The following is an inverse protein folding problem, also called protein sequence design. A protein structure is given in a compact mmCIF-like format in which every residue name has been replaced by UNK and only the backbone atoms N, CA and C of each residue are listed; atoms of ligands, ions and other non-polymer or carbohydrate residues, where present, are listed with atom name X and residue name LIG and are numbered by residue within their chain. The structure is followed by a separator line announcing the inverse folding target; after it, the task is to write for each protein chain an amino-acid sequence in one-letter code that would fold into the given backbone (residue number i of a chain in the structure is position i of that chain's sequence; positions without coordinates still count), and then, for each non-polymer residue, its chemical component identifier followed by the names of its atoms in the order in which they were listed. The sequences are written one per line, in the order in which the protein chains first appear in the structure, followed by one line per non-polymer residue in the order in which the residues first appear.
data_IF_684159874304
#
_entry.id   IF_684159874304
#
_cell.length_a   1.000
_cell.length_b   1.000
_cell.length_c   1.000
_cell.angle_alpha   90.00
_cell.angle_beta   90.00
_cell.angle_gamma   90.00
#
_symmetry.space_group_name_H-M   'P 1'
#
loop_
_entity.id
_entity.type
_entity.pdbx_description
1 polymer ?
#
# COMPACT_ATOMS: atom_id res chain seq x y z
N UNK A 1 6.17 64.46 -110.33
CA UNK A 1 6.40 64.15 -109.07
C UNK A 1 5.24 63.39 -108.04
N UNK A 2 5.30 62.41 -108.41
CA UNK A 2 4.05 61.51 -107.95
C UNK A 2 3.88 60.20 -107.85
N UNK A 3 5.38 59.75 -109.02
CA UNK A 3 5.35 58.17 -108.77
C UNK A 3 5.98 57.52 -107.68
N UNK A 4 7.34 58.60 -107.62
CA UNK A 4 8.46 58.04 -106.34
C UNK A 4 7.81 58.30 -105.14
N UNK A 5 7.06 58.77 -104.66
CA UNK A 5 6.63 59.25 -103.26
C UNK A 5 5.76 57.98 -102.97
N UNK A 6 4.53 57.41 -104.13
CA UNK A 6 4.14 56.07 -103.86
C UNK A 6 4.54 54.74 -103.76
N UNK A 7 5.75 55.01 -104.44
CA UNK A 7 6.81 53.38 -104.82
C UNK A 7 7.76 53.34 -103.14
N UNK A 8 7.84 55.10 -102.32
CA UNK A 8 8.55 54.58 -101.29
C UNK A 8 7.36 54.51 -99.69
N UNK A 9 6.32 54.64 -100.37
CA UNK A 9 4.97 54.64 -99.14
C UNK A 9 4.86 53.12 -99.24
N UNK A 10 4.63 52.35 -100.82
CA UNK A 10 4.76 50.96 -100.92
C UNK A 10 5.76 50.47 -99.84
N UNK A 11 6.62 50.92 -100.24
CA UNK A 11 8.54 49.59 -99.66
C UNK A 11 8.30 50.20 -97.88
N UNK A 12 8.00 51.02 -97.37
CA UNK A 12 7.70 51.63 -96.31
C UNK A 12 6.78 50.70 -95.09
N UNK A 13 5.51 50.54 -95.79
CA UNK A 13 4.25 49.82 -95.59
C UNK A 13 4.21 48.45 -95.14
N UNK A 14 5.21 48.15 -96.46
CA UNK A 14 5.68 46.24 -96.71
C UNK A 14 6.83 46.10 -95.79
N UNK A 15 7.45 46.95 -95.07
CA UNK A 15 8.58 46.42 -94.15
C UNK A 15 7.76 46.74 -92.84
N UNK A 16 7.00 47.76 -92.82
CA UNK A 16 6.22 47.81 -91.46
C UNK A 16 5.83 46.66 -90.95
N UNK A 17 4.72 46.29 -91.91
CA UNK A 17 3.77 44.91 -91.86
C UNK A 17 5.08 43.20 -92.01
N UNK A 18 5.62 43.64 -92.08
CA UNK A 18 6.93 42.24 -92.23
C UNK A 18 7.14 42.28 -90.96
N UNK A 19 7.71 43.29 -90.15
CA UNK A 19 8.45 43.70 -88.94
C UNK A 19 7.14 43.22 -87.74
N UNK A 20 6.14 43.62 -87.99
CA UNK A 20 5.00 43.48 -87.13
C UNK A 20 4.65 41.88 -87.28
N UNK A 21 4.81 41.25 -88.32
CA UNK A 21 4.63 40.20 -88.55
C UNK A 21 5.60 38.83 -87.65
N UNK A 22 6.80 40.03 -87.96
CA UNK A 22 8.13 39.12 -87.29
C UNK A 22 7.59 38.99 -85.76
N UNK A 23 7.37 40.44 -85.01
CA UNK A 23 7.21 40.33 -83.73
C UNK A 23 5.95 39.74 -83.51
N UNK A 24 4.94 39.60 -83.75
CA UNK A 24 3.54 39.03 -83.54
C UNK A 24 4.19 37.41 -83.63
N UNK A 25 5.35 36.62 -84.46
CA UNK A 25 5.93 35.41 -84.42
C UNK A 25 6.75 35.53 -83.19
N UNK A 26 7.37 36.45 -83.07
CA UNK A 26 8.55 36.33 -81.66
C UNK A 26 7.57 35.93 -80.70
N UNK A 27 6.57 36.35 -79.99
CA UNK A 27 5.31 36.63 -79.38
C UNK A 27 5.44 35.31 -78.70
N UNK A 28 4.68 34.88 -79.88
CA UNK A 28 3.91 33.57 -80.13
C UNK A 28 4.77 32.99 -79.93
N UNK A 29 6.14 32.27 -80.23
CA UNK A 29 7.48 31.84 -79.67
C UNK A 29 7.61 31.71 -78.27
N UNK A 30 7.59 33.18 -77.75
CA UNK A 30 7.99 33.92 -76.90
C UNK A 30 6.76 32.78 -75.38
N UNK A 31 5.51 33.12 -76.00
CA UNK A 31 4.22 33.16 -74.96
C UNK A 31 4.45 31.06 -74.76
N UNK A 32 4.38 30.25 -76.42
CA UNK A 32 4.56 29.12 -76.18
C UNK A 32 5.97 28.33 -75.53
N UNK A 33 6.82 28.89 -75.51
CA UNK A 33 8.08 28.27 -74.94
C UNK A 33 7.84 28.86 -72.76
N UNK A 34 7.43 29.76 -73.05
CA UNK A 34 7.46 30.43 -71.42
C UNK A 34 5.81 28.73 -71.04
N UNK A 35 5.02 29.00 -72.06
CA UNK A 35 4.27 27.92 -71.60
C UNK A 35 4.81 26.20 -71.40
N UNK A 36 5.24 25.98 -72.50
CA UNK A 36 5.80 24.84 -72.45
C UNK A 36 6.78 24.40 -71.25
N UNK A 37 7.68 25.22 -70.69
CA UNK A 37 8.68 25.39 -69.80
C UNK A 37 7.79 25.46 -68.04
N UNK A 38 6.55 25.94 -68.53
CA UNK A 38 5.63 26.39 -67.08
C UNK A 38 5.37 25.22 -66.89
N UNK A 39 4.63 24.75 -67.82
CA UNK A 39 3.83 23.23 -67.90
C UNK A 39 4.70 21.77 -67.57
N UNK A 40 6.16 22.32 -67.88
CA UNK A 40 6.95 21.00 -67.95
C UNK A 40 7.33 20.68 -66.31
N UNK A 41 7.62 21.99 -65.99
CA UNK A 41 8.11 21.96 -64.45
C UNK A 41 7.37 22.25 -63.32
N UNK A 42 6.21 22.61 -63.80
CA UNK A 42 5.74 22.98 -62.41
C UNK A 42 4.42 22.14 -62.09
N UNK A 43 4.05 21.76 -63.22
CA UNK A 43 2.60 20.38 -63.58
C UNK A 43 2.75 19.69 -62.36
N UNK A 44 4.09 18.87 -61.73
CA UNK A 44 4.23 18.26 -61.23
C UNK A 44 4.34 18.67 -59.77
N UNK A 45 5.41 19.75 -59.52
CA UNK A 45 5.17 19.77 -58.13
C UNK A 45 3.63 20.40 -57.99
N UNK A 46 3.02 21.01 -58.55
CA UNK A 46 1.53 21.00 -58.17
C UNK A 46 0.63 19.86 -57.98
N UNK A 47 1.03 19.32 -58.78
CA UNK A 47 0.34 18.07 -58.11
C UNK A 47 0.86 17.05 -56.69
N UNK A 48 2.36 17.54 -56.34
CA UNK A 48 2.89 17.34 -55.28
C UNK A 48 2.16 17.98 -53.99
N UNK A 49 2.30 19.04 -54.28
CA UNK A 49 1.88 19.69 -53.15
C UNK A 49 0.53 19.96 -53.13
N UNK A 50 -0.61 19.77 -53.77
CA UNK A 50 -1.79 19.34 -53.86
C UNK A 50 -2.54 17.96 -52.61
N UNK A 51 -1.39 16.83 -53.58
CA UNK A 51 -1.27 15.67 -52.81
C UNK A 51 -0.85 15.83 -50.86
N UNK A 52 -0.03 16.64 -51.08
CA UNK A 52 0.49 17.21 -49.47
C UNK A 52 -0.40 17.54 -48.63
N UNK A 53 -1.26 18.88 -49.38
CA UNK A 53 -2.42 19.39 -48.76
C UNK A 53 -3.68 18.88 -48.58
N UNK A 54 -3.79 17.56 -49.46
CA UNK A 54 -4.67 16.47 -49.18
C UNK A 54 -4.67 15.77 -48.05
N UNK A 55 -3.28 15.06 -47.63
CA UNK A 55 -3.08 14.44 -46.76
C UNK A 55 -2.79 15.36 -45.41
N UNK A 56 -2.63 16.56 -45.89
CA UNK A 56 -2.29 17.20 -44.54
C UNK A 56 -4.11 17.71 -43.84
N UNK A 57 -4.61 17.65 -44.89
CA UNK A 57 -6.17 17.86 -44.40
C UNK A 57 -6.93 17.41 -44.05
N UNK A 58 -6.45 15.59 -44.01
CA UNK A 58 -7.45 14.32 -43.54
C UNK A 58 -6.68 14.06 -42.27
N UNK A 59 -5.32 14.55 -42.19
CA UNK A 59 -4.59 14.46 -40.84
C UNK A 59 -5.85 15.36 -39.53
N UNK A 60 -5.43 16.64 -40.12
CA UNK A 60 -5.97 18.09 -38.91
C UNK A 60 -7.65 17.77 -39.02
N UNK A 61 -8.45 17.06 -39.81
CA UNK A 61 -10.18 16.58 -39.66
C UNK A 61 -9.68 15.34 -38.61
N UNK A 62 -8.66 14.37 -38.94
CA UNK A 62 -8.37 13.27 -37.96
C UNK A 62 -8.50 13.78 -36.00
N UNK A 63 -7.22 14.41 -36.19
CA UNK A 63 -7.19 15.28 -34.92
C UNK A 63 -8.11 16.23 -34.11
N UNK A 64 -8.89 16.95 -35.27
CA UNK A 64 -10.00 17.33 -34.86
C UNK A 64 -10.94 16.43 -33.90
N UNK A 65 -11.50 14.84 -34.78
CA UNK A 65 -12.38 14.52 -34.43
C UNK A 65 -11.67 13.84 -32.66
N UNK A 66 -10.34 13.04 -32.56
CA UNK A 66 -9.83 12.79 -31.65
C UNK A 66 -10.20 14.16 -30.42
N UNK A 67 -9.77 15.18 -31.04
CA UNK A 67 -9.73 16.57 -29.77
C UNK A 67 -11.18 16.93 -29.12
N UNK A 68 -12.40 16.38 -30.65
CA UNK A 68 -13.92 16.29 -30.04
C UNK A 68 -14.23 15.27 -29.14
N UNK A 69 -14.11 14.01 -29.13
CA UNK A 69 -13.49 12.86 -28.38
C UNK A 69 -13.23 13.37 -27.15
N UNK A 70 -12.32 13.25 -27.17
CA UNK A 70 -11.36 13.69 -25.62
C UNK A 70 -12.39 15.28 -24.82
N UNK A 71 -12.78 16.37 -25.45
CA UNK A 71 -13.59 17.31 -24.72
C UNK A 71 -15.13 16.38 -24.48
N UNK A 72 -15.46 15.77 -24.96
CA UNK A 72 -16.46 14.79 -24.56
C UNK A 72 -16.39 14.37 -23.33
N UNK A 73 -15.23 13.39 -23.16
CA UNK A 73 -14.87 12.68 -21.96
C UNK A 73 -14.51 13.38 -20.96
N UNK A 74 -14.07 14.74 -21.03
CA UNK A 74 -13.71 15.70 -19.99
C UNK A 74 -14.88 16.42 -19.70
N UNK A 75 -16.06 16.20 -20.62
CA UNK A 75 -17.56 16.88 -20.14
C UNK A 75 -18.38 15.72 -19.54
N UNK A 76 -18.17 14.82 -19.79
CA UNK A 76 -18.47 13.44 -18.54
C UNK A 76 -18.36 13.47 -17.41
N UNK A 77 -16.93 13.36 -17.22
CA UNK A 77 -16.04 13.83 -16.08
C UNK A 77 -16.33 14.90 -15.31
N UNK A 78 -16.12 15.75 -16.21
CA UNK A 78 -16.96 17.18 -15.21
C UNK A 78 -18.27 17.01 -14.70
N UNK A 79 -19.24 15.82 -15.14
CA UNK A 79 -20.68 15.82 -14.73
C UNK A 79 -20.33 14.73 -13.84
N UNK A 80 -19.65 13.70 -13.65
CA UNK A 80 -19.91 13.11 -12.89
C UNK A 80 -19.09 13.60 -11.79
N UNK A 81 -18.14 14.42 -11.60
CA UNK A 81 -17.20 15.11 -10.05
C UNK A 81 -18.11 16.05 -9.83
N UNK A 82 -19.33 16.33 -10.95
CA UNK A 82 -20.30 17.64 -10.12
C UNK A 82 -21.52 16.49 -8.96
N UNK A 83 -21.81 15.46 -10.04
CA UNK A 83 -22.83 14.63 -8.93
C UNK A 83 -22.01 14.04 -7.95
N UNK A 84 -20.88 13.60 -7.91
CA UNK A 84 -20.12 12.97 -6.89
C UNK A 84 -19.76 14.42 -5.48
N UNK A 85 -19.71 15.20 -5.66
CA UNK A 85 -19.96 16.82 -5.27
C UNK A 85 -20.92 17.14 -4.14
N UNK A 86 -22.16 16.92 -5.27
CA UNK A 86 -23.69 17.00 -4.71
C UNK A 86 -23.85 15.83 -3.72
N UNK A 87 -23.71 14.53 -4.05
CA UNK A 87 -23.99 13.72 -2.75
C UNK A 87 -22.85 13.91 -1.80
N UNK A 88 -21.45 14.31 -2.03
CA UNK A 88 -21.00 14.40 -1.14
C UNK A 88 -21.52 15.27 -0.24
N UNK A 89 -22.16 16.62 -0.67
CA UNK A 89 -23.04 17.73 -0.03
C UNK A 89 -24.02 16.82 1.25
N UNK A 90 -24.65 16.14 0.31
CA UNK A 90 -25.54 15.55 0.89
C UNK A 90 -24.91 14.84 1.79
N UNK A 91 -23.85 13.91 1.77
CA UNK A 91 -23.57 12.94 2.93
C UNK A 91 -23.35 14.08 4.06
N UNK A 92 -21.96 15.21 3.74
CA UNK A 92 -21.96 15.90 4.96
C UNK A 92 -23.34 16.51 5.63
N UNK A 93 -24.27 16.88 4.85
CA UNK A 93 -25.71 17.37 5.35
C UNK A 93 -26.39 16.20 6.62
N UNK A 94 -26.59 15.02 5.95
CA UNK A 94 -26.77 13.89 6.86
C UNK A 94 -26.09 13.73 8.36
N UNK A 95 -24.89 13.80 7.75
CA UNK A 95 -23.92 13.90 8.88
C UNK A 95 -23.95 14.76 9.80
N UNK A 96 -24.19 16.45 9.52
CA UNK A 96 -24.75 17.53 10.21
C UNK A 96 -26.04 17.01 10.96
N UNK A 97 -26.88 16.71 10.25
CA UNK A 97 -28.17 16.05 10.71
C UNK A 97 -27.90 15.07 11.96
N UNK A 98 -27.14 14.25 11.37
CA UNK A 98 -27.04 12.95 13.10
C UNK A 98 -26.18 13.57 13.70
N UNK A 99 -24.96 14.43 13.48
CA UNK A 99 -24.49 15.28 15.18
C UNK A 99 -25.30 15.94 15.49
N UNK A 100 -26.44 16.70 14.98
CA UNK A 100 -27.17 18.03 15.37
C UNK A 100 -28.21 16.98 16.11
N UNK A 101 -28.58 15.74 16.03
CA UNK A 101 -29.64 14.38 16.58
C UNK A 101 -28.76 13.95 17.78
N UNK A 102 -27.30 14.30 17.50
CA UNK A 102 -26.57 13.22 18.69
C UNK A 102 -26.33 14.46 20.18
N UNK A 103 -26.74 15.84 19.30
CA UNK A 103 -26.06 16.86 20.21
C UNK A 103 -27.22 17.21 21.29
N UNK A 104 -28.24 16.34 21.29
CA UNK A 104 -29.06 16.01 22.77
C UNK A 104 -28.43 15.15 23.67
N UNK A 105 -27.16 14.34 23.38
CA UNK A 105 -26.48 13.80 24.07
C UNK A 105 -24.74 13.60 23.98
N UNK A 106 -24.50 14.96 24.62
CA UNK A 106 -23.43 15.21 23.93
C UNK A 106 -21.93 14.14 24.45
N UNK A 107 -22.01 13.36 23.04
CA UNK A 107 -20.71 12.62 22.96
C UNK A 107 -20.01 13.56 21.76
N UNK A 108 -18.89 13.55 22.46
CA UNK A 108 -17.30 13.50 21.91
C UNK A 108 -17.20 12.98 20.47
N UNK A 109 -16.62 13.13 19.02
CA UNK A 109 -16.64 11.66 18.33
C UNK A 109 -15.20 10.80 18.95
N UNK A 110 -15.61 10.22 18.92
CA UNK A 110 -14.47 9.43 19.87
C UNK A 110 -13.44 9.38 18.81
N UNK A 111 -12.18 10.06 19.61
CA UNK A 111 -10.52 10.05 19.05
C UNK A 111 -9.93 9.21 18.29
N UNK A 112 -10.95 7.61 18.14
CA UNK A 112 -10.58 6.53 17.07
C UNK A 112 -11.24 7.04 16.10
N UNK A 113 -12.06 7.67 15.61
CA UNK A 113 -13.06 7.96 14.59
C UNK A 113 -12.21 8.92 13.94
N UNK A 114 -11.18 9.92 14.18
CA UNK A 114 -10.80 10.93 13.56
C UNK A 114 -9.34 10.70 12.96
N UNK A 115 -8.71 9.28 13.73
CA UNK A 115 -7.65 8.90 13.35
C UNK A 115 -7.49 7.89 12.39
N UNK A 116 -8.53 7.01 11.92
CA UNK A 116 -9.21 6.42 11.14
C UNK A 116 -9.35 7.62 9.57
N UNK A 117 -10.18 8.65 9.58
CA UNK A 117 -10.40 9.77 9.00
C UNK A 117 -8.64 9.74 8.25
N UNK A 118 -7.83 10.45 9.53
CA UNK A 118 -6.50 10.73 8.69
C UNK A 118 -5.81 9.23 7.71
N UNK A 119 -5.79 8.52 8.45
CA UNK A 119 -5.08 6.77 7.49
C UNK A 119 -6.00 7.37 6.49
N UNK A 120 -7.21 7.45 6.60
CA UNK A 120 -8.39 7.29 5.33
C UNK A 120 -7.52 8.04 3.73
N UNK A 121 -7.65 9.03 4.73
CA UNK A 121 -7.03 10.25 3.70
C UNK A 121 -5.55 9.77 2.97
N UNK A 122 -4.50 9.03 3.83
CA UNK A 122 -3.61 8.61 2.61
C UNK A 122 -3.76 7.41 1.89
N UNK A 123 -5.15 7.38 1.61
CA UNK A 123 -5.26 5.99 0.49
C UNK A 123 -4.74 6.86 -0.90
N UNK A 124 -4.41 8.39 -0.68
CA UNK A 124 -3.76 8.82 -2.08
C UNK A 124 -2.35 8.16 -2.64
N UNK A 125 -2.10 7.98 -1.33
CA UNK A 125 -0.28 7.55 -0.87
C UNK A 125 0.10 5.96 -1.98
N UNK A 126 -1.01 4.79 -1.90
CA UNK A 126 -1.49 4.02 -2.25
C UNK A 126 -1.25 2.96 -3.89
N UNK A 127 -1.07 2.56 -4.26
CA UNK A 127 -1.12 1.90 -5.91
C UNK A 127 -1.56 0.57 -6.00
N UNK A 128 -3.22 1.26 -5.70
CA UNK A 128 -3.86 0.09 -6.25
C UNK A 128 -4.42 -0.93 -7.47
N UNK A 129 -3.09 -0.66 -8.54
CA UNK A 129 -2.72 -0.99 -9.61
C UNK A 129 -2.29 -2.12 -9.22
N UNK A 130 -1.43 -1.62 -8.63
CA UNK A 130 -0.17 -2.56 -8.19
C UNK A 130 -0.83 -3.82 -7.76
N UNK A 131 -1.48 -3.93 -6.46
CA UNK A 131 -1.95 -5.28 -5.66
C UNK A 131 -2.73 -5.71 -5.72
N UNK A 132 -4.33 -4.75 -6.20
CA UNK A 132 -5.76 -4.97 -6.64
C UNK A 132 -6.66 -3.91 -5.62
N UNK A 133 -7.82 -3.90 -6.00
CA UNK A 133 -8.84 -3.94 -5.21
C UNK A 133 -9.81 -4.50 -4.55
N UNK A 134 -10.65 -4.42 -3.38
CA UNK A 134 -11.54 -4.99 -2.53
C UNK A 134 -13.05 -4.27 -2.30
N UNK A 135 -13.76 -4.52 -2.15
CA UNK A 135 -15.01 -4.38 -1.63
C UNK A 135 -15.00 -4.86 0.21
N UNK A 136 -15.79 -4.28 1.08
CA UNK A 136 -16.01 -4.52 2.32
C UNK A 136 -16.96 -5.73 2.35
N UNK A 137 -17.87 -5.90 1.27
CA UNK A 137 -18.31 -7.43 1.20
C UNK A 137 -17.61 -8.31 1.16
N UNK A 138 -16.34 -8.28 0.61
CA UNK A 138 -15.33 -9.12 0.17
C UNK A 138 -14.49 -9.88 1.14
N UNK A 139 -14.41 -9.01 2.22
CA UNK A 139 -13.53 -8.86 3.24
C UNK A 139 -13.16 -10.26 4.34
N UNK A 140 -12.00 -10.29 3.92
CA UNK A 140 -11.04 -11.25 4.67
C UNK A 140 -11.02 -11.67 6.54
N UNK A 141 -10.47 -12.69 6.79
CA UNK A 141 -10.08 -12.01 8.26
C UNK A 141 -8.89 -11.79 8.34
N UNK A 142 -8.18 -11.05 8.27
CA UNK A 142 -6.91 -10.74 7.87
C UNK A 142 -6.12 -11.00 9.14
N UNK A 143 -6.49 -10.86 10.45
CA UNK A 143 -6.16 -11.53 11.69
C UNK A 143 -5.52 -12.97 11.75
N UNK A 144 -6.11 -13.71 10.58
CA UNK A 144 -5.43 -15.11 10.22
C UNK A 144 -4.14 -14.78 10.10
N UNK A 145 -3.06 -13.89 9.73
CA UNK A 145 -2.36 -13.27 9.46
C UNK A 145 -1.00 -13.12 10.84
N UNK A 146 -0.51 -14.19 11.03
CA UNK A 146 0.61 -13.72 12.43
C UNK A 146 0.78 -12.55 12.08
N UNK A 147 0.41 -10.85 13.13
CA UNK A 147 1.16 -9.61 13.25
C UNK A 147 0.38 -8.74 12.61
N UNK A 148 -0.98 -9.28 12.11
CA UNK A 148 -2.25 -8.77 12.05
C UNK A 148 -3.31 -8.72 13.36
N UNK A 149 -3.18 -7.79 14.43
CA UNK A 149 -4.27 -8.00 15.42
C UNK A 149 -5.52 -7.09 14.82
N UNK A 150 -6.39 -6.89 15.58
CA UNK A 150 -8.02 -6.17 15.40
C UNK A 150 -7.86 -4.95 15.03
N UNK A 151 -6.70 -4.17 15.78
CA UNK A 151 -6.22 -2.89 15.41
C UNK A 151 -5.45 -2.61 14.32
N UNK A 152 -4.84 -3.19 13.51
CA UNK A 152 -4.04 -3.27 12.51
C UNK A 152 -4.62 -3.82 11.27
N UNK A 153 -5.57 -4.51 11.59
CA UNK A 153 -6.99 -4.92 10.52
C UNK A 153 -7.79 -3.73 10.31
N UNK A 154 -8.10 -3.38 11.47
CA UNK A 154 -9.02 -1.50 10.84
C UNK A 154 -8.41 -0.85 10.20
N UNK A 155 -7.20 -0.41 10.38
CA UNK A 155 -6.41 0.19 9.41
C UNK A 155 -6.07 -0.07 8.21
N UNK A 156 -5.85 -1.12 7.98
CA UNK A 156 -5.90 -1.96 6.64
C UNK A 156 -6.68 -1.49 5.80
N UNK A 157 -8.41 -1.64 6.66
CA UNK A 157 -9.51 -1.80 5.80
C UNK A 157 -10.04 -0.09 5.59
N UNK A 158 -9.45 0.71 6.55
CA UNK A 158 -9.35 1.96 6.39
C UNK A 158 -8.55 2.86 5.04
N UNK A 159 -7.38 1.70 4.82
CA UNK A 159 -6.60 2.15 3.24
C UNK A 159 -7.46 1.17 2.27
N UNK A 160 -8.81 0.55 2.41
CA UNK A 160 -9.49 -0.22 1.61
C UNK A 160 -8.16 -1.41 0.92
N UNK A 161 -7.55 -2.07 2.33
CA UNK A 161 -7.06 -3.31 2.09
C UNK A 161 -8.02 -4.47 2.94
N UNK A 162 -8.98 -5.06 2.12
CA UNK A 162 -9.82 -5.94 2.92
C UNK A 162 -9.84 -7.17 2.84
N UNK A 163 -8.31 -7.88 1.76
CA UNK A 163 -8.20 -8.99 1.03
C UNK A 163 -6.79 -9.82 1.69
N UNK A 164 -6.88 -11.10 1.89
CA UNK A 164 -5.27 -12.06 1.56
C UNK A 164 -4.30 -11.50 0.37
N UNK A 165 -6.15 -11.99 -1.03
CA UNK A 165 -5.32 -11.58 -2.02
C UNK A 165 -4.80 -10.40 -2.40
N UNK A 166 -4.95 -9.24 -1.55
CA UNK A 166 -4.53 -7.86 -1.96
C UNK A 166 -3.22 -8.12 -1.09
N UNK A 167 -3.00 -8.37 0.34
CA UNK A 167 -1.40 -8.45 1.08
C UNK A 167 -0.63 -9.59 0.20
N UNK A 168 -0.90 -10.83 -0.59
CA UNK A 168 -0.02 -11.66 -0.95
C UNK A 168 0.52 -11.04 -2.91
N UNK A 169 -0.08 -9.79 -3.09
CA UNK A 169 0.43 -9.42 -3.85
C UNK A 169 1.16 -7.83 -3.48
N UNK A 170 1.30 -7.90 -2.78
CA UNK A 170 2.41 -6.61 -2.10
C UNK A 170 3.98 -7.01 -2.47
N UNK A 171 3.88 -5.70 -3.60
CA UNK A 171 5.50 -5.90 -3.72
C UNK A 171 6.39 -4.83 -2.72
N UNK A 172 7.69 -4.63 -2.90
CA UNK A 172 8.63 -4.05 -1.98
C UNK A 172 8.26 -2.53 -2.27
N UNK A 173 7.54 -2.15 -2.90
CA UNK A 173 7.29 -0.35 -3.05
C UNK A 173 5.86 -0.40 -2.47
N UNK A 174 4.98 -1.13 -2.55
CA UNK A 174 3.84 -1.13 -2.31
C UNK A 174 3.78 -0.63 -0.54
N UNK A 175 5.19 -2.35 -0.19
CA UNK A 175 4.70 -2.45 1.05
C UNK A 175 5.77 -0.80 2.10
N UNK A 176 6.62 -0.46 1.00
CA UNK A 176 7.19 0.76 1.55
C UNK A 176 6.08 2.38 1.23
N UNK A 177 5.19 2.19 0.75
CA UNK A 177 4.01 3.17 0.79
C UNK A 177 3.32 2.84 1.91
N UNK A 178 2.50 1.43 2.44
CA UNK A 178 1.79 0.80 2.88
C UNK A 178 2.45 1.28 4.69
N UNK A 179 3.80 0.76 5.04
CA UNK A 179 4.59 1.40 6.32
C UNK A 179 4.08 2.81 6.22
N UNK A 180 4.21 3.92 4.98
CA UNK A 180 4.32 4.82 5.62
C UNK A 180 2.71 5.29 5.54
N UNK A 181 2.24 4.83 5.02
CA UNK A 181 0.55 5.51 5.49
C UNK A 181 -0.01 5.02 6.77
N UNK A 182 0.83 3.54 7.52
CA UNK A 182 0.18 2.98 8.68
C UNK A 182 1.02 4.04 9.28
N UNK A 183 2.21 4.46 9.30
CA UNK A 183 2.92 5.02 10.41
C UNK A 183 3.46 4.38 11.46
N UNK A 184 2.28 3.96 12.25
CA UNK A 184 3.04 3.03 13.72
C UNK A 184 3.94 1.64 13.18
N UNK A 185 3.33 1.36 12.27
CA UNK A 185 3.69 -0.37 12.17
C UNK A 185 4.88 -0.90 11.02
N UNK A 186 6.14 0.05 10.44
CA UNK A 186 6.81 0.33 9.55
C UNK A 186 7.95 -0.89 9.66
N UNK A 187 7.48 -1.67 8.75
CA UNK A 187 8.58 -3.05 8.71
C UNK A 187 7.65 -4.36 8.79
N UNK A 188 6.72 -4.47 9.58
CA UNK A 188 5.75 -5.44 9.75
C UNK A 188 6.07 -6.25 8.85
N UNK A 189 5.40 -5.33 7.47
CA UNK A 189 4.76 -6.64 6.59
C UNK A 189 5.45 -7.36 6.16
N UNK A 190 6.88 -6.80 6.37
CA UNK A 190 8.25 -7.86 5.81
C UNK A 190 8.57 -8.96 7.17
N UNK A 191 8.78 -8.02 8.16
CA UNK A 191 9.08 -9.15 9.39
C UNK A 191 8.20 -9.56 9.60
N UNK A 192 6.96 -9.67 9.78
CA UNK A 192 5.66 -10.53 10.12
C UNK A 192 5.79 -11.45 9.18
N UNK A 193 6.26 -11.60 7.96
CA UNK A 193 6.09 -12.35 6.72
C UNK A 193 4.46 -12.28 5.91
N UNK A 194 3.70 -10.97 6.56
CA UNK A 194 2.48 -10.80 5.90
C UNK A 194 1.94 -11.29 4.55
N UNK A 195 2.80 -11.17 3.76
CA UNK A 195 2.83 -11.07 2.27
C UNK A 195 2.83 -13.02 1.94
N UNK A 196 4.07 -13.82 2.45
CA UNK A 196 3.85 -15.06 2.32
C UNK A 196 3.30 -15.84 2.71
N UNK A 197 1.95 -15.76 4.38
CA UNK A 197 1.41 -15.72 4.66
C UNK A 197 -0.37 -15.91 3.92
N UNK A 198 -0.11 -14.45 3.55
CA UNK A 198 -1.44 -13.97 2.84
C UNK A 198 -1.45 -14.99 1.17
N UNK A 199 -0.34 -14.76 0.59
CA UNK A 199 -0.12 -15.96 -0.32
C UNK A 199 -0.93 -17.37 0.08
N UNK A 200 -0.38 -18.15 1.12
CA UNK A 200 -0.87 -19.37 1.53
C UNK A 200 -2.34 -19.45 1.48
N UNK A 201 -3.01 -18.14 2.11
CA UNK A 201 -4.15 -18.36 2.48
C UNK A 201 -4.87 -18.16 1.19
N UNK A 202 -4.68 -17.05 -0.02
CA UNK A 202 -5.24 -17.54 -1.07
C UNK A 202 -5.32 -18.50 -1.82
N UNK A 203 -4.83 -19.79 -1.72
CA UNK A 203 -5.09 -20.82 -2.27
C UNK A 203 -5.92 -21.26 -2.32
N UNK A 204 -6.53 -21.62 -3.40
CA UNK A 204 -7.81 -23.00 -3.56
C UNK A 204 -7.59 -23.98 -2.44
N UNK A 205 -8.63 -24.40 -1.98
CA UNK A 205 -9.09 -25.92 -1.04
C UNK A 205 -8.03 -26.78 -1.17
N UNK A 206 -7.59 -26.96 -2.81
CA UNK A 206 -6.47 -28.36 -2.96
C UNK A 206 -5.09 -27.79 -2.50
N UNK A 207 -5.06 -26.83 -2.36
CA UNK A 207 -3.51 -26.49 -1.93
C UNK A 207 -3.31 -26.22 -0.28
N UNK A 208 -4.27 -26.08 0.38
CA UNK A 208 -4.36 -26.15 1.91
C UNK A 208 -4.32 -27.29 1.59
N UNK A 209 -4.93 -28.44 1.24
CA UNK A 209 -5.10 -29.61 1.76
C UNK A 209 -3.77 -30.41 1.44
N UNK A 210 -3.21 -30.18 0.67
CA UNK A 210 -1.81 -30.33 0.39
C UNK A 210 -1.07 -30.49 1.39
N UNK A 211 -1.13 -29.45 1.73
CA UNK A 211 -0.21 -28.38 2.97
C UNK A 211 -0.69 -29.27 3.99
N UNK A 212 -1.34 -29.37 4.51
CA UNK A 212 -2.33 -29.98 5.63
C UNK A 212 -1.56 -31.32 5.47
N UNK A 213 -1.74 -32.18 4.70
CA UNK A 213 -1.43 -33.42 4.49
C UNK A 213 0.14 -34.05 4.99
N UNK A 214 0.93 -32.78 4.32
CA UNK A 214 2.27 -32.58 4.56
C UNK A 214 3.04 -32.44 5.97
N UNK A 215 2.19 -31.39 6.82
CA UNK A 215 2.34 -31.16 7.72
C UNK A 215 1.76 -33.19 8.72
N UNK A 216 0.55 -33.04 8.29
CA UNK A 216 0.38 -34.09 9.00
C UNK A 216 1.03 -35.44 9.39
N UNK A 217 1.93 -35.99 8.28
CA UNK A 217 3.01 -36.43 7.68
C UNK A 217 4.29 -36.68 8.41
N UNK A 218 4.24 -35.05 9.22
CA UNK A 218 5.35 -34.40 9.87
C UNK A 218 5.39 -35.00 11.34
N UNK A 219 3.64 -35.31 11.36
CA UNK A 219 3.73 -35.31 12.71
C UNK A 219 4.44 -36.36 13.60
N UNK A 220 5.08 -37.65 13.19
CA UNK A 220 5.51 -38.38 14.11
C UNK A 220 6.68 -38.23 14.61
N UNK A 221 7.63 -36.95 13.71
CA UNK A 221 8.69 -35.76 14.49
C UNK A 221 8.84 -35.25 15.94
N UNK A 222 7.32 -35.35 16.51
CA UNK A 222 6.79 -33.99 17.39
C UNK A 222 7.13 -35.28 18.79
N UNK A 223 7.53 -35.02 19.91
CA UNK A 223 8.09 -35.77 20.69
C UNK A 223 6.77 -35.01 22.21
N UNK A 224 5.48 -35.76 21.57
CA UNK A 224 4.44 -35.55 22.45
C UNK A 224 4.97 -36.24 23.89
N UNK A 225 5.56 -37.22 24.24
CA UNK A 225 6.06 -37.27 25.63
C UNK A 225 7.03 -36.39 26.23
N UNK A 226 7.34 -35.19 25.74
CA UNK A 226 7.75 -34.17 25.83
C UNK A 226 6.84 -32.86 26.12
N UNK A 227 6.33 -32.41 25.19
CA UNK A 227 5.76 -31.57 25.62
C UNK A 227 4.34 -31.81 26.01
N UNK A 228 3.35 -33.06 25.80
CA UNK A 228 2.14 -33.54 26.58
C UNK A 228 1.26 -33.63 24.99
N UNK A 229 0.25 -34.69 25.48
CA UNK A 229 -0.97 -34.53 24.82
C UNK A 229 -2.18 -34.04 25.39
N UNK A 230 -2.86 -33.62 24.33
CA UNK A 230 -4.35 -32.77 24.40
C UNK A 230 -5.28 -33.37 23.50
N UNK A 231 -6.36 -34.03 23.68
CA UNK A 231 -7.55 -33.61 22.53
C UNK A 231 -8.17 -32.66 21.86
N UNK A 232 -8.72 -32.81 20.96
CA UNK A 232 -9.14 -31.51 20.31
C UNK A 232 -10.36 -30.52 21.18
N UNK A 233 -11.36 -31.37 21.52
CA UNK A 233 -11.88 -30.86 23.01
C UNK A 233 -11.47 -30.03 24.03
N UNK A 234 -10.16 -30.22 24.16
CA UNK A 234 -9.51 -29.41 25.05
C UNK A 234 -8.69 -28.28 24.12
N UNK A 235 -8.81 -27.40 23.18
CA UNK A 235 -8.14 -27.28 22.42
C UNK A 235 -8.42 -25.81 22.79
N UNK A 236 -7.14 -24.96 23.29
CA UNK A 236 -7.03 -23.47 23.92
C UNK A 236 -6.94 -22.64 22.34
N UNK A 237 -7.52 -21.16 22.52
CA UNK A 237 -7.12 -20.45 21.43
C UNK A 237 -6.09 -19.81 21.53
N UNK A 238 -4.87 -20.39 21.01
CA UNK A 238 -3.85 -20.46 20.55
C UNK A 238 -3.13 -18.79 20.26
N UNK A 239 -4.37 -18.34 19.51
CA UNK A 239 -3.84 -16.99 18.72
C UNK A 239 -4.01 -15.71 19.69
N UNK A 240 -4.61 -16.31 21.07
CA UNK A 240 -4.06 -15.27 22.55
C UNK A 240 -2.44 -15.09 22.44
N UNK A 241 -1.51 -16.23 22.16
CA UNK A 241 -0.10 -16.21 21.99
C UNK A 241 0.12 -14.89 20.92
N UNK A 242 0.77 -13.75 21.03
CA UNK A 242 1.05 -12.80 20.01
C UNK A 242 2.08 -13.41 19.41
N UNK A 243 1.92 -13.03 17.78
CA UNK A 243 2.87 -14.55 16.76
C UNK A 243 2.27 -15.53 16.44
N UNK A 244 1.05 -15.60 16.94
CA UNK A 244 -0.02 -17.04 16.23
C UNK A 244 -1.18 -16.46 15.87
N UNK A 245 -0.63 -16.22 14.57
CA UNK A 245 -1.84 -15.98 13.71
C UNK A 245 -3.04 -17.06 14.11
N UNK A 246 -4.40 -17.09 13.13
CA UNK A 246 -5.39 -18.23 13.11
C UNK A 246 -4.84 -18.93 12.10
N UNK A 247 -4.21 -18.61 10.90
CA UNK A 247 -3.51 -19.80 9.93
C UNK A 247 -2.21 -20.70 10.72
N UNK A 248 -1.70 -19.95 11.54
CA UNK A 248 -0.08 -20.70 12.33
C UNK A 248 -0.86 -21.59 13.66
N UNK A 249 -2.45 -21.15 13.73
CA UNK A 249 -2.71 -22.34 14.86
C UNK A 249 -3.55 -23.26 14.02
N UNK A 250 -3.88 -23.40 12.95
CA UNK A 250 -4.44 -24.60 12.19
C UNK A 250 -3.55 -25.41 12.13
N UNK A 251 -2.35 -24.89 11.44
CA UNK A 251 -1.08 -25.53 11.38
C UNK A 251 -0.32 -26.29 12.41
N UNK A 252 -0.49 -25.78 13.68
CA UNK A 252 -0.62 -26.36 14.94
C UNK A 252 -1.63 -27.26 15.42
N UNK A 253 -2.54 -27.16 14.91
CA UNK A 253 -3.93 -28.23 15.02
C UNK A 253 -3.56 -29.71 14.25
N UNK A 254 -3.20 -29.26 13.25
CA UNK A 254 -2.57 -30.33 12.47
C UNK A 254 -1.83 -31.37 13.16
N UNK A 255 -0.84 -30.70 13.84
CA UNK A 255 0.54 -31.62 14.93
C UNK A 255 -0.36 -31.97 16.19
N UNK A 256 -1.95 -32.20 16.26
CA UNK A 256 -2.15 -31.99 17.39
C UNK A 256 -1.32 -31.21 18.81
N UNK A 257 -0.68 -30.21 18.54
CA UNK A 257 -0.98 -29.31 19.44
C UNK A 257 -1.86 -27.80 19.96
N UNK A 258 -2.63 -28.44 20.76
CA UNK A 258 -4.09 -27.72 20.96
C UNK A 258 -3.98 -27.10 22.00
N UNK A 259 -2.82 -26.73 22.96
CA UNK A 259 -2.94 -26.17 24.15
C UNK A 259 -1.65 -25.15 24.41
N UNK A 260 -1.84 -24.31 25.62
CA UNK A 260 -1.22 -23.29 26.21
C UNK A 260 0.16 -24.62 26.62
N UNK A 261 -0.28 -25.32 27.24
CA UNK A 261 0.38 -26.23 27.98
C UNK A 261 1.42 -27.07 26.95
N UNK A 262 1.44 -27.09 26.05
CA UNK A 262 1.85 -28.21 24.94
C UNK A 262 3.28 -26.80 24.89
N UNK A 263 2.57 -26.05 24.35
CA UNK A 263 3.82 -24.88 23.59
C UNK A 263 4.69 -24.45 24.61
N UNK A 264 4.19 -24.40 25.90
CA UNK A 264 5.10 -24.13 27.79
C UNK A 264 6.33 -25.14 27.60
N UNK A 265 6.00 -26.16 27.40
CA UNK A 265 6.47 -26.97 27.23
C UNK A 265 7.88 -27.33 25.97
N UNK A 266 7.75 -26.19 25.18
CA UNK A 266 8.81 -26.42 24.37
C UNK A 266 10.11 -26.57 24.44
N UNK A 267 11.40 -26.99 24.15
CA UNK A 267 12.72 -27.14 24.45
C UNK A 267 12.85 -26.46 23.08
N UNK A 268 14.56 -26.30 23.06
CA UNK A 268 14.90 -25.40 21.63
C UNK A 268 14.91 -26.52 20.52
N UNK A 269 15.37 -27.63 20.65
CA UNK A 269 14.85 -29.01 19.42
C UNK A 269 13.21 -29.22 19.42
N UNK A 270 12.33 -29.00 20.16
CA UNK A 270 10.99 -28.62 19.57
C UNK A 270 10.90 -27.63 18.69
N UNK A 271 11.08 -26.36 19.32
CA UNK A 271 11.06 -25.33 18.25
C UNK A 271 11.48 -25.34 16.94
N UNK A 272 12.79 -26.10 16.62
CA UNK A 272 13.28 -26.57 15.67
C UNK A 272 12.25 -27.18 14.68
N UNK A 273 11.99 -28.18 15.28
CA UNK A 273 11.32 -29.36 14.61
C UNK A 273 9.34 -29.13 14.34
N UNK A 274 8.86 -28.01 15.02
CA UNK A 274 7.49 -27.74 15.00
C UNK A 274 8.04 -27.04 13.58
N UNK A 275 9.28 -25.83 13.52
CA UNK A 275 9.31 -24.60 13.00
C UNK A 275 9.19 -25.15 11.62
N UNK A 276 9.67 -26.39 11.66
CA UNK A 276 9.75 -27.29 10.05
C UNK A 276 8.93 -27.66 9.81
N UNK A 277 8.17 -28.79 10.66
CA UNK A 277 7.10 -28.95 10.41
C UNK A 277 5.46 -29.08 9.95
N UNK A 278 5.20 -27.35 10.49
CA UNK A 278 4.54 -26.00 10.34
C UNK A 278 4.84 -25.62 8.82
N UNK A 279 6.00 -25.51 8.22
CA UNK A 279 6.40 -24.78 6.85
C UNK A 279 6.38 -23.05 7.67
N UNK A 280 7.16 -22.81 8.95
CA UNK A 280 6.86 -22.09 9.69
C UNK A 280 8.28 -21.00 9.40
N UNK A 281 8.16 -19.88 9.51
CA UNK A 281 9.69 -18.98 9.33
C UNK A 281 10.82 -19.37 10.89
N UNK A 282 11.67 -19.38 10.54
CA UNK A 282 13.02 -19.85 11.10
C UNK A 282 12.94 -18.45 12.43
N UNK A 283 13.14 -19.07 13.77
CA UNK A 283 13.60 -18.06 14.42
C UNK A 283 12.33 -16.72 15.20
N UNK A 284 10.69 -17.21 14.99
CA UNK A 284 9.96 -16.45 15.08
C UNK A 284 9.86 -17.06 16.43
N UNK A 285 9.17 -18.17 16.87
CA UNK A 285 8.50 -18.99 18.07
C UNK A 285 9.42 -18.35 19.12
N UNK A 286 11.01 -18.11 19.08
CA UNK A 286 11.77 -17.57 20.14
C UNK A 286 11.68 -16.01 19.99
N UNK A 287 11.59 -15.37 19.12
CA UNK A 287 11.58 -13.68 18.66
C UNK A 287 10.21 -12.89 19.05
N UNK A 288 9.31 -13.98 19.04
CA UNK A 288 7.71 -13.78 19.12
C UNK A 288 7.17 -14.48 20.99
N UNK A 289 8.79 -15.28 21.56
CA UNK A 289 8.37 -15.58 23.05
C UNK A 289 7.68 -16.52 22.88
N UNK A 290 6.29 -16.92 22.09
CA UNK A 290 5.76 -18.22 22.54
C UNK A 290 5.60 -18.78 23.82
N UNK A 291 6.96 -19.25 24.35
CA UNK A 291 7.07 -20.29 25.39
C UNK A 291 7.07 -19.79 26.87
N UNK A 292 7.49 -18.17 27.04
CA UNK A 292 6.70 -17.17 27.87
C UNK A 292 5.57 -17.25 27.82
N UNK A 293 5.22 -16.41 26.30
CA UNK A 293 3.74 -16.36 26.72
C UNK A 293 2.58 -17.29 27.33
N UNK A 294 2.85 -18.74 26.62
CA UNK A 294 2.51 -19.84 26.68
C UNK A 294 2.48 -20.33 28.46
N UNK A 295 3.60 -20.16 29.25
CA UNK A 295 3.66 -20.64 30.64
C UNK A 295 2.81 -19.42 31.33
N UNK A 296 2.58 -18.39 30.98
CA UNK A 296 1.84 -17.03 31.63
C UNK A 296 0.69 -17.14 31.24
N UNK A 297 0.02 -17.78 30.22
CA UNK A 297 -1.22 -18.38 29.88
C UNK A 297 -1.70 -19.17 30.53
N UNK A 298 -0.69 -20.02 30.64
CA UNK A 298 -1.10 -21.73 31.88
C UNK A 298 -1.31 -21.16 32.97
N UNK A 299 -0.35 -20.48 33.80
CA UNK A 299 -0.35 -19.74 35.22
C UNK A 299 -1.83 -19.04 35.47
N UNK A 300 -1.87 -18.53 34.47
CA UNK A 300 -3.60 -17.42 34.45
C UNK A 300 -4.61 -17.86 34.16
N UNK A 301 -4.60 -19.66 33.62
CA UNK A 301 -5.61 -20.78 32.75
C UNK A 301 -6.43 -19.60 31.96
N UNK A 302 -5.55 -18.98 30.80
CA UNK A 302 -6.03 -18.56 30.00
C UNK A 302 -6.34 -17.17 29.65
N UNK A 303 -6.32 -16.51 30.69
CA UNK A 303 -7.24 -15.48 31.11
C UNK A 303 -6.06 -14.03 30.45
N UNK A 304 -6.05 -13.95 29.50
CA UNK A 304 -4.87 -13.02 28.97
C UNK A 304 -5.73 -11.62 29.52
N UNK A 305 -6.81 -11.29 29.75
CA UNK A 305 -7.39 -10.04 29.99
C UNK A 305 -6.79 -9.64 31.48
N UNK A 306 -7.32 -10.45 32.22
CA UNK A 306 -7.30 -9.83 33.23
C UNK A 306 -5.70 -9.97 33.77
N UNK A 307 -4.61 -10.54 33.18
CA UNK A 307 -3.10 -10.09 33.08
C UNK A 307 -2.67 -8.74 32.67
N UNK A 308 -3.44 -8.49 31.60
CA UNK A 308 -3.17 -7.01 30.86
C UNK A 308 -4.36 -5.84 31.98
N UNK A 309 -5.20 -6.21 32.53
CA UNK A 309 -5.86 -5.39 33.40
C UNK A 309 -4.90 -5.02 34.41
N UNK A 310 -4.41 -6.22 35.28
CA UNK A 310 -3.24 -5.89 35.72
C UNK A 310 -2.07 -5.47 35.98
N UNK A 311 -1.84 -5.20 34.72
CA UNK A 311 -0.31 -4.62 34.05
C UNK A 311 -0.79 -3.36 34.35
N UNK A 312 -2.01 -3.13 33.88
CA UNK A 312 -3.08 -1.53 33.27
C UNK A 312 -3.10 -1.06 34.95
N UNK A 313 -3.60 -1.59 35.76
CA UNK A 313 -3.46 -1.05 36.98
C UNK A 313 -2.38 -0.60 38.02
N UNK A 314 -1.26 -1.22 36.93
CA UNK A 314 0.38 -0.75 37.46
C UNK A 314 1.06 1.01 36.79
N UNK A 315 0.20 0.56 35.92
CA UNK A 315 0.75 1.54 35.21
C UNK A 315 1.26 3.22 36.09
N UNK A 316 0.35 3.22 36.97
CA UNK A 316 0.69 4.85 37.82
C UNK A 316 2.12 4.43 38.89
N UNK A 317 2.61 3.42 38.95
CA UNK A 317 4.37 3.14 38.89
C UNK A 317 5.21 4.37 38.44
N UNK A 318 4.68 3.94 36.57
CA UNK A 318 6.01 4.99 35.47
C UNK A 318 5.61 6.44 35.87
N UNK A 319 7.16 6.86 35.59
CA UNK A 319 7.30 8.54 36.40
C UNK A 319 7.43 9.21 34.76
N UNK A 320 6.12 9.80 34.51
CA UNK A 320 6.03 10.08 32.79
C UNK A 320 6.44 11.79 32.75
N UNK A 321 6.46 12.55 33.94
CA UNK A 321 6.96 13.79 33.69
C UNK A 321 8.21 13.99 32.86
N UNK A 322 8.74 12.62 33.14
CA UNK A 322 10.71 12.59 32.49
C UNK A 322 10.50 11.53 31.04
N UNK A 323 9.52 11.03 31.11
CA UNK A 323 9.72 9.93 29.40
C UNK A 323 9.18 11.13 28.84
N UNK A 324 7.87 11.77 28.92
CA UNK A 324 6.93 12.99 28.22
C UNK A 324 5.57 11.56 27.68
N UNK A 325 4.45 12.20 27.68
CA UNK A 325 3.44 11.77 26.98
C UNK A 325 3.34 11.31 25.58
N UNK A 326 2.76 10.13 25.27
CA UNK A 326 2.77 10.12 24.11
C UNK A 326 1.10 9.16 23.82
N UNK A 327 0.04 9.87 22.45
CA UNK A 327 -0.83 8.78 22.59
C UNK A 327 -0.72 7.34 21.64
N UNK A 328 -1.41 6.61 21.92
CA UNK A 328 -1.59 5.35 21.46
C UNK A 328 -1.31 5.18 19.92
N UNK A 329 -1.67 6.60 19.63
CA UNK A 329 -2.02 6.46 18.09
C UNK A 329 -0.28 6.74 17.73
N UNK A 330 0.38 7.68 18.36
CA UNK A 330 1.93 8.31 18.04
C UNK A 330 2.76 7.15 18.27
N UNK A 331 2.65 5.78 18.72
CA UNK A 331 3.42 4.93 18.79
C UNK A 331 4.26 4.07 18.21
N UNK A 332 5.69 4.23 18.21
CA UNK A 332 6.57 3.12 17.36
C UNK A 332 6.68 1.41 17.27
N UNK A 333 6.83 1.21 15.96
CA UNK A 333 6.82 -0.48 16.13
C UNK A 333 8.32 -0.63 16.85
N UNK A 334 7.94 -0.94 18.56
CA UNK A 334 9.14 -1.13 19.81
C UNK A 334 10.25 -2.14 19.59
N UNK A 335 9.12 -3.29 18.43
CA UNK A 335 9.67 -4.16 18.21
C UNK A 335 10.75 -4.21 16.91
N UNK A 336 11.12 -3.03 16.82
CA UNK A 336 12.72 -2.54 16.19
C UNK A 336 13.53 -2.79 17.29
N UNK A 337 13.41 -2.89 18.07
CA UNK A 337 14.24 -2.98 19.10
C UNK A 337 14.83 -4.02 19.83
N UNK A 338 16.06 -4.81 19.75
CA UNK A 338 16.58 -6.16 19.22
C UNK A 338 15.98 -6.77 21.05
N UNK A 339 15.42 -7.81 21.07
CA UNK A 339 14.72 -8.57 22.69
C UNK A 339 13.37 -7.99 22.98
N UNK A 340 12.65 -6.89 22.12
CA UNK A 340 11.72 -6.29 22.18
C UNK A 340 10.19 -7.07 21.55
N UNK A 341 10.56 -8.33 21.86
CA UNK A 341 9.36 -9.19 21.15
C UNK A 341 7.42 -8.06 21.18
N UNK A 342 6.95 -8.65 20.48
CA UNK A 342 5.32 -8.41 20.34
C UNK A 342 4.50 -8.24 21.74
N UNK A 343 4.72 -9.42 22.47
CA UNK A 343 4.23 -9.84 23.60
C UNK A 343 5.03 -8.64 24.72
N UNK A 344 6.10 -7.87 24.92
CA UNK A 344 6.84 -6.97 26.00
C UNK A 344 6.10 -5.75 24.99
N UNK A 345 6.16 -5.46 23.72
CA UNK A 345 5.32 -3.90 23.41
C UNK A 345 4.19 -3.90 23.99
N UNK A 346 3.46 -4.90 23.45
CA UNK A 346 1.75 -5.17 24.00
C UNK A 346 1.82 -4.30 25.66
N UNK A 347 2.33 -5.06 26.32
CA UNK A 347 2.09 -4.38 27.56
C UNK A 347 3.11 -3.24 27.94
N UNK A 348 3.99 -2.81 27.59
CA UNK A 348 4.62 -1.27 27.41
C UNK A 348 3.58 -0.15 26.81
N UNK A 349 2.91 -0.36 26.19
CA UNK A 349 1.46 0.14 25.42
C UNK A 349 0.24 0.37 26.40
N UNK A 350 0.14 -0.68 27.15
CA UNK A 350 -0.85 -0.42 28.55
C UNK A 350 0.12 0.05 29.53
N UNK A 351 1.18 0.27 29.76
CA UNK A 351 1.85 1.42 30.89
C UNK A 351 2.34 2.83 29.81
N UNK A 352 1.45 3.28 28.61
CA UNK A 352 1.84 4.39 27.69
C UNK A 352 3.08 4.86 27.40
N UNK A 353 3.63 3.77 27.21
CA UNK A 353 5.38 4.04 26.74
C UNK A 353 5.17 3.10 25.25
N UNK A 354 4.92 4.16 24.58
CA UNK A 354 4.37 4.09 22.77
C UNK A 354 5.70 4.77 21.96
N UNK A 355 6.45 5.48 22.22
CA UNK A 355 7.28 5.94 21.45
C UNK A 355 8.95 4.98 21.74
N UNK A 356 9.67 5.35 20.98
CA UNK A 356 11.11 5.09 20.90
C UNK A 356 11.97 6.00 21.58
N UNK A 357 11.29 7.08 21.50
CA UNK A 357 11.53 8.76 22.38
C UNK A 357 11.47 8.20 24.02
N UNK A 358 10.25 8.15 24.40
CA UNK A 358 10.37 7.38 25.57
C UNK A 358 10.75 6.44 26.20
N UNK A 359 11.27 5.14 25.41
CA UNK A 359 12.02 4.07 25.54
C UNK A 359 13.87 4.28 25.79
N UNK A 360 14.29 5.72 24.84
CA UNK A 360 15.60 5.98 25.00
C UNK A 360 15.75 7.10 26.13
N UNK A 361 14.71 7.29 27.03
CA UNK A 361 14.40 8.22 27.71
C UNK A 361 14.98 7.39 29.22
N UNK A 362 14.77 6.14 28.78
CA UNK A 362 14.53 5.52 30.92
C UNK A 362 15.71 5.16 31.17
N UNK A 363 15.88 5.48 32.50
CA UNK A 363 16.66 5.59 33.91
C UNK A 363 17.13 4.17 34.06
N UNK A 364 17.53 3.48 35.23
CA UNK A 364 18.00 2.16 35.72
C UNK A 364 16.38 2.13 36.83
N UNK A 365 16.35 3.31 37.40
CA UNK A 365 15.19 3.04 38.18
C UNK A 365 13.32 2.65 37.22
N UNK A 366 13.89 3.45 36.22
CA UNK A 366 12.46 3.36 35.31
C UNK A 366 12.55 1.49 34.59
N UNK A 367 14.00 0.89 34.43
CA UNK A 367 14.26 -0.17 33.76
C UNK A 367 13.71 -0.97 35.04
N UNK A 368 14.07 -0.68 36.26
CA UNK A 368 13.67 -1.73 37.43
C UNK A 368 12.30 -1.93 37.58
N UNK A 369 11.58 -0.83 37.55
CA UNK A 369 10.17 -0.50 37.55
C UNK A 369 9.35 -0.95 36.73
N UNK A 370 9.88 -1.11 35.53
CA UNK A 370 9.49 -1.82 34.28
C UNK A 370 9.63 -3.02 34.27
N UNK A 371 11.02 -3.51 34.96
CA UNK A 371 10.97 -4.78 34.63
C UNK A 371 10.41 -5.95 35.87
N UNK A 372 9.91 -5.20 36.62
CA UNK A 372 9.02 -5.89 38.20
C UNK A 372 7.51 -5.97 36.98
N UNK A 373 7.21 -4.42 36.97
CA UNK A 373 5.45 -4.30 36.44
C UNK A 373 5.31 -5.03 35.16
N UNK A 374 6.28 -5.45 33.96
CA UNK A 374 6.07 -6.61 33.18
C UNK A 374 6.67 -7.85 33.71
N UNK A 375 7.03 -8.07 34.89
CA UNK A 375 7.65 -9.95 35.38
C UNK A 375 8.66 -10.49 34.05
N UNK A 376 9.71 -9.51 33.72
CA UNK A 376 10.86 -9.29 32.88
C UNK A 376 11.51 -10.11 33.44
N UNK A 377 12.77 -10.98 32.72
CA UNK A 377 13.91 -11.38 33.60
C UNK A 377 14.97 -9.91 34.62
N UNK A 378 15.27 -9.82 34.95
CA UNK A 378 16.33 -9.00 34.94
C UNK A 378 17.42 -8.77 34.53
N UNK A 379 17.90 -7.78 34.20
CA UNK A 379 18.71 -7.48 32.96
C UNK A 379 18.54 -7.30 32.00
N UNK A 380 17.23 -7.73 31.15
CA UNK A 380 16.87 -7.92 29.93
C UNK A 380 16.92 -6.71 28.79
N UNK A 381 16.68 -6.08 30.00
CA UNK A 381 16.29 -4.50 28.97
C UNK A 381 17.97 -3.97 28.95
N UNK A 382 18.51 -4.17 29.84
CA UNK A 382 19.97 -3.54 29.84
C UNK A 382 20.93 -4.94 28.71
N UNK A 383 20.69 -5.86 28.77
CA UNK A 383 21.68 -7.01 27.89
C UNK A 383 21.15 -6.58 26.47
N UNK A 384 19.96 -6.47 26.03
CA UNK A 384 20.04 -6.07 24.61
C UNK A 384 19.91 -4.27 24.40
N UNK A 385 20.27 -4.13 25.64
CA UNK A 385 20.62 -2.04 24.98
C UNK A 385 19.33 -2.25 24.74
N UNK A 386 17.85 -1.96 25.07
CA UNK A 386 16.75 -1.31 24.56
C UNK A 386 16.61 0.58 24.44
N UNK A 387 17.65 1.25 25.24
CA UNK A 387 17.99 2.43 25.67
C UNK A 387 18.46 3.03 24.86
N UNK A 388 19.63 2.02 24.31
CA UNK A 388 20.33 2.66 22.97
C UNK A 388 20.02 2.32 21.64
N UNK A 389 19.42 1.71 21.33
CA UNK A 389 18.62 1.11 20.27
C UNK A 389 17.32 2.22 19.98
N UNK A 390 16.96 2.49 20.68
CA UNK A 390 15.28 3.25 21.12
C UNK A 390 16.35 4.83 20.33
N UNK A 391 17.11 5.51 21.20
CA UNK A 391 18.05 6.60 20.54
C UNK A 391 18.15 6.38 19.57
N UNK A 392 19.11 5.53 18.72
CA UNK A 392 19.29 5.58 17.30
C UNK A 392 17.93 5.94 16.64
N UNK A 393 17.04 4.69 16.71
CA UNK A 393 15.72 4.86 16.14
C UNK A 393 14.99 6.04 16.27
N UNK A 394 14.58 6.71 17.08
CA UNK A 394 14.21 7.89 17.65
C UNK A 394 15.32 9.18 16.65
N UNK A 395 16.49 8.82 16.45
CA UNK A 395 17.15 10.28 15.87
C UNK A 395 16.95 9.87 14.16
N UNK A 396 16.41 8.59 13.80
CA UNK A 396 16.04 8.22 12.24
C UNK A 396 15.21 8.78 11.91
N UNK A 397 14.22 8.68 12.64
CA UNK A 397 12.33 9.44 12.14
C UNK A 397 12.49 10.56 12.10
N UNK A 398 12.07 10.95 11.19
CA UNK A 398 11.37 12.45 10.17
C UNK A 398 10.44 12.95 11.74
N UNK A 399 10.71 13.98 12.10
CA UNK A 399 10.02 14.22 13.12
C UNK A 399 8.30 14.99 12.76
N UNK A 400 7.43 14.16 13.54
CA UNK A 400 5.79 14.31 12.63
C UNK A 400 5.46 15.81 13.26
N UNK A 401 5.88 16.52 11.89
CA UNK A 401 5.14 17.49 12.34
C UNK A 401 3.50 18.07 11.78
#
# INVERSE_FOLDING_TARGET
MNAMLILIGETKLGATIEILLLLIVAAVIGYLTAWLYYKSIYTDRIKIIDSEKKELHKELVSLENENRKLLENLRVKDAEIQSLKLIHKEALRKLEIVISNSNNSGELIPEQDEYLIKIAERKRLLDYQSFGTATEAEKDDLKMISGIGPFIEERLNALDIFTFRQISKFSDRDIDRINDALAYFSGRIERDEWVAQASELVHNKDIRTDLFKRISERKSNIYYNRIGTAKEEERDDLTVISGIGGWIMEKLNVLEIYTFRQISNFTKEDIDIVTEAIEFFSGRIERDEWILQAKELVRIAGNKSELLKRIRDRHGRIYYDRLGFAQKYEANNLTLIKGLGLWVEERLNLLGIYTFDQVSKLTHEDIETITEVLELIPGYIEKDDWVGQAAELSRKQPAVV
#
